data_IF_500943107224
#
_entry.id   IF_500943107224
#
_cell.length_a   1.000
_cell.length_b   1.000
_cell.length_c   1.000
_cell.angle_alpha   90.00
_cell.angle_beta   90.00
_cell.angle_gamma   90.00
#
_symmetry.space_group_name_H-M   'P 1'
#
loop_
_entity.id
_entity.type
_entity.pdbx_description
1 polymer ?
#
# COMPACT_ATOMS: atom_id res chain seq x y z
N UNK A 1 -0.49 -16.75 -12.14
CA UNK A 1 -0.29 -16.70 -10.48
C UNK A 1 -1.62 -15.51 -10.00
N UNK A 2 -2.23 -15.81 -9.22
CA UNK A 2 -2.94 -14.84 -8.61
C UNK A 2 -1.80 -14.22 -7.44
N UNK A 3 -1.14 -12.97 -7.72
CA UNK A 3 -0.14 -12.61 -7.17
C UNK A 3 -0.91 -11.54 -5.20
N UNK A 4 -1.08 -12.04 -4.09
CA UNK A 4 -1.02 -12.02 -2.97
C UNK A 4 -0.60 -10.53 -2.35
N UNK A 5 -1.14 -9.83 -1.85
CA UNK A 5 -0.55 -8.34 -1.11
C UNK A 5 -0.18 -8.95 0.83
N UNK A 6 0.67 -9.21 0.99
CA UNK A 6 1.01 -9.34 2.65
C UNK A 6 0.99 -8.22 2.98
N UNK A 7 -0.36 -7.48 4.32
CA UNK A 7 -0.25 -6.41 4.82
C UNK A 7 0.07 -6.56 5.84
N UNK A 8 0.76 -5.42 6.60
CA UNK A 8 1.01 -5.13 7.32
C UNK A 8 0.22 -4.02 8.28
N UNK A 9 -0.80 -3.99 8.84
CA UNK A 9 -1.49 -2.56 9.43
C UNK A 9 -1.49 -2.09 10.59
N UNK A 10 -0.73 -0.76 10.71
CA UNK A 10 -0.20 0.23 12.07
C UNK A 10 -1.60 0.55 12.58
N UNK A 11 -2.06 0.05 13.62
CA UNK A 11 -3.35 1.61 13.97
C UNK A 11 -3.38 1.19 15.80
N UNK A 12 -3.30 2.22 16.15
CA UNK A 12 -3.33 2.50 17.85
C UNK A 12 -2.23 2.11 18.60
N UNK A 13 -0.93 2.01 18.17
CA UNK A 13 0.19 1.18 18.61
C UNK A 13 -0.22 -0.20 18.37
N UNK A 14 -1.12 -1.30 17.45
CA UNK A 14 -1.19 -2.26 17.36
C UNK A 14 -0.65 -2.18 15.66
N UNK A 15 0.03 -2.99 15.39
CA UNK A 15 0.27 -3.84 14.32
C UNK A 15 -0.26 -5.38 14.24
N UNK A 16 -1.01 -5.55 12.99
CA UNK A 16 -1.80 -6.82 12.55
C UNK A 16 -1.41 -7.10 11.00
N UNK A 17 -0.99 -8.48 10.83
CA UNK A 17 -0.47 -9.14 9.82
C UNK A 17 -1.80 -9.49 8.86
N UNK A 18 -1.90 -9.48 7.57
CA UNK A 18 -3.00 -10.09 6.68
C UNK A 18 -2.41 -10.69 5.42
N UNK A 19 -3.05 -11.36 4.77
CA UNK A 19 -3.07 -11.61 3.48
C UNK A 19 -4.09 -11.38 2.73
N UNK A 20 -4.29 -10.90 1.54
CA UNK A 20 -5.57 -10.42 0.76
C UNK A 20 -4.78 -10.58 -0.69
N UNK A 21 -5.62 -11.31 -1.54
CA UNK A 21 -5.73 -11.71 -2.92
C UNK A 21 -5.96 -10.77 -3.61
N UNK A 22 -4.94 -10.78 -5.21
CA UNK A 22 -4.76 -10.07 -6.10
C UNK A 22 -4.59 -8.21 -5.87
N UNK A 23 -3.84 -8.30 -4.37
CA UNK A 23 -3.62 -6.17 -4.15
C UNK A 23 -2.24 -6.57 -4.42
N UNK A 24 -1.27 -7.34 -4.69
CA UNK A 24 0.20 -6.96 -4.59
C UNK A 24 0.57 -5.68 -5.27
N UNK A 25 -0.17 -5.12 -5.65
CA UNK A 25 0.74 -4.11 -6.40
C UNK A 25 -0.32 -2.37 -6.06
N UNK A 26 1.35 -1.67 -5.32
CA UNK A 26 0.95 -0.13 -5.21
C UNK A 26 -0.13 0.58 -5.38
N UNK A 27 -0.82 0.18 -6.70
CA UNK A 27 -2.19 0.59 -7.48
C UNK A 27 -3.23 -0.04 -7.01
N UNK A 28 -3.39 -1.21 -6.54
CA UNK A 28 -4.06 -1.96 -5.22
C UNK A 28 -4.55 -1.59 -3.86
N UNK A 29 -2.94 -1.61 -3.88
CA UNK A 29 -2.72 -0.32 -2.32
C UNK A 29 -3.46 0.82 -1.88
N UNK A 30 -3.00 1.85 -3.31
CA UNK A 30 -3.81 2.81 -3.39
C UNK A 30 -5.14 2.78 -3.59
N UNK A 31 -5.68 2.47 -4.59
CA UNK A 31 -6.85 1.96 -4.75
C UNK A 31 -8.04 1.71 -3.30
N UNK A 32 -7.51 1.01 -2.47
CA UNK A 32 -7.81 0.15 -0.90
C UNK A 32 -7.97 1.77 -0.17
N UNK A 33 -6.85 2.48 0.25
CA UNK A 33 -6.90 3.59 0.93
C UNK A 33 -7.70 4.69 0.37
N UNK A 34 -7.65 4.83 -0.97
CA UNK A 34 -8.88 5.78 -1.47
C UNK A 34 -10.10 5.78 -0.94
N UNK A 35 -10.68 3.88 -1.13
CA UNK A 35 -11.96 3.86 -0.95
C UNK A 35 -12.38 3.84 0.99
N UNK A 36 -10.84 3.84 1.18
CA UNK A 36 -11.32 3.75 3.01
C UNK A 36 -11.44 4.98 3.54
N UNK A 37 -10.43 6.52 3.04
CA UNK A 37 -11.14 7.79 3.19
C UNK A 37 -12.41 8.12 2.76
N UNK A 38 -12.93 7.15 1.60
CA UNK A 38 -14.02 7.86 1.02
C UNK A 38 -15.39 7.11 1.76
N UNK A 39 -15.00 6.06 2.45
CA UNK A 39 -16.13 5.37 3.08
C UNK A 39 -16.15 5.68 4.93
N UNK A 40 -14.78 6.54 5.37
CA UNK A 40 -14.79 7.27 6.90
C UNK A 40 -15.25 8.09 6.46
N UNK A 41 -15.87 8.51 5.61
CA UNK A 41 -16.43 10.13 5.69
C UNK A 41 -17.54 9.91 5.91
N UNK A 42 -18.35 8.76 5.49
CA UNK A 42 -20.01 8.21 5.54
C UNK A 42 -20.23 7.17 6.51
N UNK A 43 -19.40 7.08 7.24
CA UNK A 43 -19.79 5.89 8.14
C UNK A 43 -19.24 6.43 9.86
N UNK A 44 -20.05 6.34 10.70
CA UNK A 44 -19.69 6.21 12.69
C UNK A 44 -18.13 5.72 12.93
N UNK A 45 -17.87 7.10 13.59
CA UNK A 45 -16.26 7.10 14.00
C UNK A 45 -15.92 5.40 14.53
N UNK A 46 -14.79 4.41 13.61
CA UNK A 46 -14.77 3.53 13.86
C UNK A 46 -13.36 3.40 13.73
N UNK A 47 -12.49 2.20 13.53
CA UNK A 47 -11.23 2.01 13.49
C UNK A 47 -11.19 1.47 12.05
N UNK A 48 -10.13 2.20 11.65
CA UNK A 48 -9.55 2.19 10.25
C UNK A 48 -9.25 0.66 9.30
N UNK A 49 -8.87 0.03 10.60
CA UNK A 49 -8.32 -1.54 10.21
C UNK A 49 -9.51 -2.56 10.25
N UNK A 50 -10.70 -2.01 10.91
CA UNK A 50 -12.23 -2.26 10.93
C UNK A 50 -13.01 -2.29 9.82
N UNK A 51 -12.79 -0.91 8.93
CA UNK A 51 -13.56 -0.39 7.85
C UNK A 51 -12.59 -1.42 6.96
N UNK A 52 -11.50 -1.19 6.64
CA UNK A 52 -10.69 -2.48 5.74
C UNK A 52 -11.27 -3.91 5.83
N UNK A 53 -10.83 -3.85 6.86
CA UNK A 53 -11.74 -5.98 7.15
C UNK A 53 -13.15 -5.74 6.52
N UNK A 54 -14.01 -4.58 6.79
CA UNK A 54 -15.85 -4.55 6.49
C UNK A 54 -15.87 -4.43 4.58
N UNK A 55 -14.96 -3.78 4.22
CA UNK A 55 -15.22 -3.29 2.82
C UNK A 55 -15.08 -4.57 2.08
N UNK A 56 -14.96 -5.69 2.23
CA UNK A 56 -15.33 -6.84 1.88
C UNK A 56 -16.66 -6.98 1.54
N UNK A 57 -17.25 -6.39 2.30
CA UNK A 57 -19.08 -6.41 1.78
C UNK A 57 -19.56 -6.15 0.69
N UNK A 58 -18.81 -4.59 -0.05
CA UNK A 58 -19.55 -4.06 -0.94
C UNK A 58 -18.81 -3.71 -2.12
N UNK A 59 -17.44 -4.29 -2.02
CA UNK A 59 -16.82 -4.41 -3.54
C UNK A 59 -17.18 -5.30 -4.37
N UNK A 60 -18.24 -5.01 -5.00
CA UNK A 60 -18.69 -5.82 -6.54
C UNK A 60 -17.54 -6.36 -7.27
N UNK A 61 -17.41 -7.75 -7.26
CA UNK A 61 -17.23 -8.19 -8.28
C UNK A 61 -17.44 -9.94 -8.26
N UNK A 62 -18.82 -9.87 -8.97
CA UNK A 62 -19.35 -10.88 -9.55
C UNK A 62 -20.49 -11.40 -8.06
N UNK A 63 -21.12 -11.14 -7.77
CA UNK A 63 -22.27 -11.84 -6.58
C UNK A 63 -22.04 -13.50 -7.25
N UNK A 64 -21.46 -14.06 -6.99
CA UNK A 64 -21.01 -15.32 -6.41
C UNK A 64 -22.03 -16.01 -5.38
N UNK A 65 -23.39 -15.56 -5.12
CA UNK A 65 -24.38 -16.25 -4.43
C UNK A 65 -23.12 -17.83 -3.40
N UNK A 66 -23.22 -17.00 -2.22
CA UNK A 66 -22.56 -18.38 -1.04
C UNK A 66 -21.31 -18.27 -1.08
N UNK A 67 -20.45 -17.31 -0.48
CA UNK A 67 -19.93 -17.60 0.88
C UNK A 67 -18.89 -16.19 0.64
N UNK A 68 -18.88 -15.79 2.43
CA UNK A 68 -18.20 -14.90 3.15
C UNK A 68 -16.58 -15.08 2.80
N UNK A 69 -15.54 -13.98 1.92
CA UNK A 69 -14.21 -13.89 1.71
C UNK A 69 -13.90 -12.87 2.05
N UNK A 70 -13.59 -12.32 3.20
CA UNK A 70 -12.94 -11.35 3.80
C UNK A 70 -11.73 -10.97 3.12
N UNK A 71 -11.82 -9.66 2.42
CA UNK A 71 -10.35 -9.23 1.67
C UNK A 71 -9.11 -9.43 2.41
N UNK A 72 -8.91 -9.26 3.77
CA UNK A 72 -7.95 -9.55 4.71
C UNK A 72 -8.27 -10.82 5.20
N UNK A 73 -7.37 -12.08 5.09
CA UNK A 73 -7.32 -12.95 6.01
C UNK A 73 -6.00 -12.60 7.24
N UNK A 74 -6.34 -12.88 8.20
CA UNK A 74 -5.25 -12.37 9.15
C UNK A 74 -4.17 -13.89 9.33
N UNK A 75 -2.62 -13.19 9.27
CA UNK A 75 -1.47 -14.46 9.22
C UNK A 75 -1.68 -14.34 10.90
N UNK A 76 -0.64 -16.04 11.25
CA UNK A 76 -0.14 -15.75 12.09
C UNK A 76 1.34 -15.02 11.80
N UNK A 77 2.62 -15.00 13.19
CA UNK A 77 3.56 -14.19 13.01
C UNK A 77 4.39 -15.82 12.10
N UNK A 78 4.07 -16.70 12.41
CA UNK A 78 5.02 -17.97 11.56
C UNK A 78 4.54 -17.72 9.62
N UNK A 79 3.53 -17.69 9.82
CA UNK A 79 2.64 -17.40 8.10
C UNK A 79 3.19 -15.73 7.80
N UNK A 80 3.21 -14.90 8.73
CA UNK A 80 3.83 -14.04 8.07
C UNK A 80 5.06 -13.57 7.73
N UNK A 81 5.79 -14.06 8.39
CA UNK A 81 7.90 -14.37 8.17
C UNK A 81 7.78 -15.43 7.33
N UNK A 82 7.53 -16.04 6.85
CA UNK A 82 7.57 -17.68 5.89
C UNK A 82 7.39 -16.67 4.36
N UNK A 83 5.76 -15.78 4.54
CA UNK A 83 5.35 -15.01 3.73
C UNK A 83 6.30 -13.90 2.72
N UNK A 84 6.82 -12.60 3.87
CA UNK A 84 7.89 -11.81 3.70
C UNK A 84 9.10 -12.44 3.17
N UNK A 85 9.93 -13.31 4.04
CA UNK A 85 10.98 -13.84 4.09
C UNK A 85 10.62 -14.61 2.14
N UNK A 86 9.75 -14.89 1.66
CA UNK A 86 10.12 -15.54 0.55
C UNK A 86 9.74 -14.25 -0.40
N UNK A 87 9.30 -13.12 -0.33
CA UNK A 87 9.37 -11.69 -1.25
C UNK A 87 11.17 -11.81 -1.12
N UNK A 88 11.73 -11.32 0.14
CA UNK A 88 12.81 -11.27 0.12
C UNK A 88 14.34 -11.74 -0.51
N UNK A 89 13.75 -12.96 -0.53
CA UNK A 89 14.63 -14.00 -1.04
C UNK A 89 14.28 -14.45 -2.66
N UNK A 90 13.78 -13.25 -3.46
CA UNK A 90 12.85 -13.34 -4.49
C UNK A 90 12.22 -14.56 -5.02
N UNK A 91 11.49 -15.85 -4.15
CA UNK A 91 11.13 -16.58 -4.54
C UNK A 91 9.42 -16.66 -5.03
N UNK A 92 9.09 -15.07 -4.78
CA UNK A 92 7.51 -14.96 -5.27
C UNK A 92 7.48 -13.67 -5.57
N UNK A 93 6.62 -13.26 -6.49
CA UNK A 93 6.02 -12.17 -6.96
C UNK A 93 4.94 -11.81 -6.07
N UNK A 94 5.11 -11.44 -4.79
CA UNK A 94 4.15 -10.67 -4.29
C UNK A 94 4.44 -9.47 -3.23
N UNK A 95 4.18 -8.53 -2.92
CA UNK A 95 4.75 -7.35 -2.23
C UNK A 95 4.00 -7.51 -1.12
N UNK A 96 4.43 -7.08 -0.29
CA UNK A 96 4.56 -6.62 1.48
C UNK A 96 4.56 -4.86 1.30
N UNK A 97 3.24 -4.80 2.19
CA UNK A 97 2.79 -3.55 2.25
C UNK A 97 2.19 -2.97 3.75
N UNK A 98 2.87 -1.89 4.36
CA UNK A 98 2.62 -1.68 5.46
C UNK A 98 1.92 -0.18 5.28
N UNK A 99 1.27 -0.30 6.48
CA UNK A 99 0.31 0.75 5.97
C UNK A 99 0.21 1.04 8.03
N UNK A 100 0.84 2.35 8.30
CA UNK A 100 1.03 2.56 9.49
C UNK A 100 -0.05 3.78 9.56
N UNK A 101 -1.16 3.70 10.18
CA UNK A 101 -2.13 4.71 10.13
C UNK A 101 -1.76 5.59 11.75
N UNK A 102 -0.95 5.55 12.08
CA UNK A 102 0.01 6.20 13.44
C UNK A 102 1.05 7.03 12.99
N UNK A 103 1.51 6.92 12.12
CA UNK A 103 2.58 7.78 11.22
C UNK A 103 1.85 8.47 9.98
N UNK A 104 0.96 7.99 9.35
CA UNK A 104 0.38 8.12 7.96
C UNK A 104 1.32 7.69 6.87
N UNK A 105 2.02 6.55 6.98
CA UNK A 105 3.12 6.19 5.81
C UNK A 105 2.45 4.83 5.48
N UNK A 106 3.17 4.84 4.09
CA UNK A 106 3.10 3.53 3.63
C UNK A 106 4.46 3.05 2.98
N UNK A 107 4.99 1.56 3.58
CA UNK A 107 5.48 0.74 2.86
C UNK A 107 5.44 -0.54 2.30
N UNK A 108 6.24 -0.18 0.64
CA UNK A 108 5.89 -1.05 0.00
C UNK A 108 7.08 -1.74 -0.11
N UNK A 109 7.54 -3.25 0.13
CA UNK A 109 8.45 -4.30 -0.25
C UNK A 109 7.90 -4.95 -1.87
N UNK A 110 8.68 -5.31 -2.55
CA UNK A 110 8.71 -5.74 -3.86
C UNK A 110 9.64 -6.17 -4.68
N UNK A 111 9.62 -7.17 -5.03
CA UNK A 111 10.61 -8.25 -6.33
C UNK A 111 10.64 -6.90 -7.40
N UNK A 112 11.80 -6.59 -7.56
CA UNK A 112 12.28 -5.72 -8.68
C UNK A 112 13.31 -6.52 -9.02
N UNK A 113 13.27 -7.09 -10.26
CA UNK A 113 14.29 -8.14 -11.24
C UNK A 113 15.03 -9.30 -10.13
N UNK A 114 14.39 -9.54 -9.57
CA UNK A 114 15.46 -10.74 -8.67
C UNK A 114 16.50 -9.67 -7.04
N UNK A 115 15.91 -8.27 -7.02
CA UNK A 115 16.41 -8.24 -5.89
C UNK A 115 15.54 -7.39 -4.93
N UNK A 116 15.25 -7.47 -3.84
CA UNK A 116 14.33 -6.63 -3.15
C UNK A 116 14.34 -5.34 -2.91
N UNK A 117 13.08 -4.86 -3.51
CA UNK A 117 13.40 -3.18 -3.77
C UNK A 117 12.37 -2.66 -2.30
N UNK A 118 12.32 -1.43 -2.16
CA UNK A 118 11.26 -0.48 -1.14
C UNK A 118 11.14 0.60 -1.44
N UNK A 119 10.33 0.91 -0.90
CA UNK A 119 9.51 2.10 -1.45
C UNK A 119 8.68 2.77 0.25
N UNK A 120 8.74 3.87 0.60
CA UNK A 120 8.11 4.99 1.64
C UNK A 120 7.63 6.00 1.04
N UNK A 121 6.28 6.05 1.08
CA UNK A 121 5.77 7.09 1.12
C UNK A 121 4.68 7.71 2.28
N UNK A 122 4.22 8.40 2.07
CA UNK A 122 3.37 9.41 2.57
C UNK A 122 1.84 8.67 2.01
N UNK A 123 1.04 7.87 2.96
CA UNK A 123 -0.53 7.69 2.60
C UNK A 123 -1.44 8.83 2.12
N UNK A 124 -1.46 10.37 2.42
CA UNK A 124 -1.96 11.29 1.75
C UNK A 124 -1.25 10.99 0.24
N UNK A 125 0.05 11.12 -0.12
CA UNK A 125 0.34 11.51 -1.44
C UNK A 125 -0.05 10.42 -2.31
N UNK A 126 -0.40 8.94 -1.70
CA UNK A 126 -0.63 7.73 -2.55
C UNK A 126 -2.31 7.90 -2.50
N UNK A 127 -2.81 8.71 -1.81
CA UNK A 127 -4.07 9.02 -2.37
C UNK A 127 -4.30 9.95 -2.75
N UNK A 128 -3.83 11.04 -2.81
CA UNK A 128 -3.97 12.25 -3.93
C UNK A 128 -3.90 11.47 -5.17
N UNK A 129 -2.66 10.48 -5.65
CA UNK A 129 -1.75 9.91 -6.48
C UNK A 129 -2.80 9.56 -7.16
N UNK A 130 -3.65 8.84 -6.32
CA UNK A 130 -4.53 7.42 -6.90
C UNK A 130 -6.01 8.60 -7.88
N UNK A 131 -6.34 9.60 -6.58
CA UNK A 131 -7.30 10.41 -6.84
C UNK A 131 -7.79 11.31 -8.18
N UNK A 132 -6.64 12.09 -8.18
CA UNK A 132 -6.01 12.60 -9.09
C UNK A 132 -5.79 11.90 -10.86
N UNK A 133 -5.54 10.64 -10.08
CA UNK A 133 -5.21 9.71 -11.57
C UNK A 133 -6.68 9.01 -11.83
N UNK A 134 -8.19 9.30 -11.33
CA UNK A 134 -9.53 8.96 -11.93
C UNK A 134 -9.90 9.85 -13.24
N UNK A 135 -9.88 9.22 -14.27
CA UNK A 135 -10.50 9.69 -15.75
C UNK A 135 -12.33 8.91 -15.85
N UNK A 136 -13.01 10.10 -16.51
CA UNK A 136 -14.18 9.66 -16.66
C UNK A 136 -14.40 8.98 -18.00
N UNK A 137 -14.70 7.93 -18.09
CA UNK A 137 -14.71 7.14 -19.44
C UNK A 137 -15.58 7.48 -20.53
N UNK A 138 -17.21 7.63 -19.75
CA UNK A 138 -18.60 8.09 -20.05
C UNK A 138 -18.87 8.67 -18.18
N UNK A 139 -20.64 8.89 -18.49
CA UNK A 139 -21.23 9.06 -17.40
C UNK A 139 -21.52 8.22 -16.26
N UNK A 140 -20.95 6.72 -16.60
CA UNK A 140 -21.51 5.65 -15.65
C UNK A 140 -19.84 4.96 -14.92
N UNK A 141 -18.95 5.34 -16.23
CA UNK A 141 -17.75 4.59 -15.70
C UNK A 141 -16.40 5.47 -16.03
N UNK A 142 -15.72 5.37 -14.55
CA UNK A 142 -14.08 5.80 -14.30
C UNK A 142 -12.91 4.95 -14.24
N UNK A 143 -12.34 5.24 -14.98
CA UNK A 143 -11.09 4.24 -14.68
C UNK A 143 -9.81 5.08 -14.30
N UNK A 144 -8.15 4.43 -13.90
CA UNK A 144 -7.70 5.27 -13.60
C UNK A 144 -6.61 5.13 -14.95
N UNK A 145 -6.13 6.80 -14.91
CA UNK A 145 -5.15 6.56 -15.94
C UNK A 145 -3.54 6.38 -15.21
N UNK A 146 -2.97 5.14 -15.35
CA UNK A 146 -2.15 4.27 -14.84
C UNK A 146 -0.79 5.30 -15.31
N UNK A 147 -0.50 5.82 -16.55
CA UNK A 147 0.35 6.66 -16.28
C UNK A 147 0.70 8.00 -15.39
N UNK A 148 -0.49 8.33 -15.56
CA UNK A 148 -0.50 9.54 -14.62
C UNK A 148 -0.75 9.02 -12.87
N UNK A 149 -0.92 8.44 -12.75
CA UNK A 149 -0.60 7.34 -11.64
C UNK A 149 0.97 7.43 -10.91
N UNK A 150 1.62 6.83 -11.93
CA UNK A 150 3.22 6.54 -11.97
C UNK A 150 3.83 8.06 -11.60
N UNK A 151 3.78 8.57 -12.51
CA UNK A 151 4.20 9.98 -12.29
C UNK A 151 4.10 10.81 -11.73
N UNK A 152 2.74 10.72 -10.54
CA UNK A 152 2.80 11.24 -9.46
C UNK A 152 3.24 10.71 -8.15
N UNK A 153 3.88 9.77 -8.45
CA UNK A 153 4.36 8.38 -7.32
C UNK A 153 6.06 9.18 -7.31
N UNK A 154 6.25 9.23 -9.02
CA UNK A 154 7.56 9.41 -9.04
C UNK A 154 8.24 10.62 -8.70
N UNK A 155 7.26 11.56 -9.10
CA UNK A 155 7.22 13.31 -7.99
C UNK A 155 7.39 13.42 -7.52
N UNK A 156 6.92 12.42 -6.37
CA UNK A 156 6.51 11.97 -4.43
C UNK A 156 7.89 11.97 -4.01
N UNK A 157 8.73 10.65 -4.91
CA UNK A 157 9.94 9.77 -4.37
C UNK A 157 10.99 11.71 -4.46
N UNK A 158 10.96 12.13 -6.13
CA UNK A 158 12.05 12.95 -6.11
C UNK A 158 11.73 14.31 -4.94
N UNK A 159 10.88 14.38 -5.12
CA UNK A 159 10.36 15.69 -3.63
C UNK A 159 10.81 15.60 -2.02
N UNK A 160 10.75 14.26 -2.05
CA UNK A 160 10.92 13.83 -1.14
C UNK A 160 12.87 13.20 -0.77
N UNK A 161 13.76 12.88 -1.95
CA UNK A 161 15.09 12.87 -2.31
C UNK A 161 15.60 14.63 -1.94
N UNK A 162 14.40 14.96 -2.61
CA UNK A 162 15.59 16.79 -2.78
C UNK A 162 15.15 17.29 -1.13
N UNK A 163 14.06 16.96 -0.45
CA UNK A 163 13.87 17.18 1.15
C UNK A 163 15.30 16.76 1.81
N UNK A 164 15.35 15.57 1.72
CA UNK A 164 16.41 14.95 2.42
C UNK A 164 17.79 15.57 2.21
N UNK A 165 18.09 15.79 1.10
CA UNK A 165 19.37 16.31 0.10
C UNK A 165 19.59 17.94 1.59
N UNK A 166 18.42 18.44 1.61
CA UNK A 166 18.13 19.99 2.03
C UNK A 166 18.64 19.60 3.47
N UNK A 167 18.14 18.77 3.68
CA UNK A 167 18.07 18.48 5.58
C UNK A 167 19.44 18.22 5.64
N UNK A 168 20.40 17.39 5.29
CA UNK A 168 22.20 17.02 5.25
C UNK A 168 22.21 18.10 4.44
N UNK A 169 22.25 19.35 3.90
CA UNK A 169 22.89 20.44 3.70
C UNK A 169 22.63 21.56 4.59
N UNK A 170 21.56 21.69 5.85
CA UNK A 170 21.28 22.57 6.01
C UNK A 170 21.60 22.26 8.50
N UNK A 171 21.72 20.72 8.05
CA UNK A 171 22.46 20.40 9.70
C UNK A 171 22.69 19.04 10.16
N UNK A 172 23.68 19.37 10.27
CA UNK A 172 24.94 18.01 10.97
C UNK A 172 24.85 16.57 10.83
N UNK A 173 26.07 16.20 9.89
CA UNK A 173 26.07 15.17 9.33
C UNK A 173 25.67 13.66 10.26
N UNK A 174 24.82 12.58 9.83
CA UNK A 174 25.24 11.44 10.42
C UNK A 174 25.98 10.71 9.33
N UNK A 175 26.93 10.14 10.18
CA UNK A 175 28.17 9.21 9.31
C UNK A 175 27.21 8.19 8.89
N UNK A 176 26.98 8.56 7.18
CA UNK A 176 26.51 7.20 6.22
C UNK A 176 27.77 6.71 5.49
N UNK A 177 28.26 5.47 6.06
CA UNK A 177 29.16 4.76 5.48
C UNK A 177 28.90 4.87 3.63
N UNK A 178 30.01 4.96 2.82
CA UNK A 178 29.73 4.70 1.39
C UNK A 178 29.75 3.61 1.27
N UNK A 179 28.66 3.63 0.00
CA UNK A 179 28.58 2.08 -0.87
C UNK A 179 29.49 2.34 -1.84
N UNK A 180 30.63 1.81 -2.40
CA UNK A 180 31.29 2.10 -3.90
C UNK A 180 30.14 0.95 -4.87
N UNK A 181 30.29 1.65 -5.87
CA UNK A 181 29.82 0.55 -7.18
C UNK A 181 30.82 -0.19 -7.44
#
# INVERSE_FOLDING_TARGET
>A
MLQHGIYTITENGQSRNYIAQNTSSLLSAAKLLHTLEKVKRNLPKGSRTSVLEALDKDYNFVALKGKSYNLFHALDDREFSEAVKKIEDGERQDAHIEVDFDTGSLGFLYDNHGEAARLTLPITAIVDAYSGSLRKKNNSQIYVNTNNFAKQIEKTCDAQLELSRQEEANGEAPQVQKISL
#
